data_IF_997516732237
#
_entry.id   IF_997516732237
#
_cell.length_a   1.000
_cell.length_b   1.000
_cell.length_c   1.000
_cell.angle_alpha   90.00
_cell.angle_beta   90.00
_cell.angle_gamma   90.00
#
_symmetry.space_group_name_H-M   'P 1'
#
loop_
_entity.id
_entity.type
_entity.pdbx_description
1 polymer ?
#
# COMPACT_ATOMS: atom_id res chain seq x y z
N UNK A 1 78.28 -27.13 46.14
CA UNK A 1 76.98 -27.53 47.03
C UNK A 1 76.43 -25.94 47.41
N UNK A 2 75.04 -25.75 47.57
CA UNK A 2 74.54 -24.46 47.83
C UNK A 2 74.11 -23.79 46.58
N UNK A 3 73.22 -23.72 45.98
CA UNK A 3 72.65 -22.79 45.11
C UNK A 3 71.39 -21.58 45.74
N UNK A 4 71.56 -20.29 46.04
CA UNK A 4 70.27 -19.57 46.23
C UNK A 4 70.60 -18.60 45.06
N UNK A 5 69.33 -17.94 45.08
CA UNK A 5 68.88 -17.33 43.56
C UNK A 5 68.95 -15.69 43.81
N UNK A 6 68.97 -15.58 42.11
CA UNK A 6 68.82 -13.46 42.11
C UNK A 6 67.35 -13.11 42.28
N UNK A 7 67.85 -12.07 42.82
CA UNK A 7 65.96 -10.87 42.79
C UNK A 7 65.98 -10.56 41.80
N UNK A 8 64.55 -11.39 41.28
CA UNK A 8 63.84 -11.00 39.80
C UNK A 8 62.68 -9.79 40.50
N UNK A 9 62.82 -9.50 39.71
CA UNK A 9 62.45 -7.30 39.70
C UNK A 9 61.09 -7.15 39.74
N UNK A 10 60.24 -6.78 40.59
CA UNK A 10 58.61 -6.36 41.03
C UNK A 10 57.54 -6.13 39.65
N UNK A 11 57.58 -6.37 38.53
CA UNK A 11 56.54 -5.92 37.67
C UNK A 11 55.80 -7.09 37.36
N UNK A 12 55.81 -8.11 37.67
CA UNK A 12 54.80 -9.45 37.60
C UNK A 12 53.80 -9.79 38.71
N UNK A 13 52.95 -8.97 39.24
CA UNK A 13 52.08 -9.62 40.11
C UNK A 13 50.65 -8.93 39.88
N UNK A 14 50.20 -8.54 38.49
CA UNK A 14 48.65 -8.16 38.83
C UNK A 14 48.22 -8.57 37.05
N UNK A 15 46.90 -9.80 37.47
CA UNK A 15 46.56 -10.85 36.79
C UNK A 15 47.15 -12.05 36.87
N UNK A 16 46.53 -12.69 37.89
CA UNK A 16 46.11 -13.78 38.25
C UNK A 16 45.62 -14.19 39.43
N UNK A 17 44.16 -14.32 39.54
CA UNK A 17 43.85 -14.67 41.00
C UNK A 17 41.90 -14.93 40.74
N UNK A 18 41.33 -16.06 40.11
CA UNK A 18 40.42 -16.21 40.47
C UNK A 18 40.42 -17.79 38.75
N UNK A 19 40.81 -18.89 39.83
CA UNK A 19 40.21 -19.93 39.97
C UNK A 19 39.33 -20.55 38.57
N UNK A 20 40.08 -21.98 37.89
CA UNK A 20 39.46 -22.85 37.58
C UNK A 20 38.44 -23.21 36.16
N UNK A 21 38.16 -23.43 35.34
CA UNK A 21 37.49 -24.59 34.93
C UNK A 21 38.65 -25.50 33.25
N UNK A 22 38.36 -26.53 33.69
CA UNK A 22 39.64 -27.34 32.63
C UNK A 22 38.11 -27.34 31.28
N UNK A 23 38.80 -26.95 30.23
CA UNK A 23 38.17 -27.40 28.70
C UNK A 23 38.70 -28.33 28.06
N UNK A 24 38.51 -29.60 28.55
CA UNK A 24 39.14 -30.30 27.07
C UNK A 24 37.99 -30.14 25.47
N UNK A 25 39.10 -30.52 25.06
CA UNK A 25 38.86 -30.23 23.40
C UNK A 25 37.83 -31.72 22.83
N UNK A 26 37.16 -31.60 22.57
CA UNK A 26 36.88 -33.03 21.44
C UNK A 26 36.16 -32.27 20.02
N UNK A 27 37.24 -32.47 18.87
CA UNK A 27 36.59 -32.34 17.57
C UNK A 27 35.56 -33.44 17.14
N UNK A 28 34.78 -32.89 16.34
CA UNK A 28 33.81 -33.77 15.80
C UNK A 28 33.31 -33.40 14.44
N UNK A 29 33.69 -34.14 13.23
CA UNK A 29 32.95 -33.64 11.97
C UNK A 29 31.59 -33.47 11.73
N UNK A 30 31.37 -32.74 10.58
CA UNK A 30 30.02 -32.45 10.42
C UNK A 30 29.33 -33.29 9.07
N UNK A 31 28.26 -34.08 9.59
CA UNK A 31 27.38 -34.95 8.27
C UNK A 31 26.11 -34.51 9.11
N UNK A 32 24.79 -35.29 7.69
CA UNK A 32 24.30 -34.56 6.68
C UNK A 32 22.96 -34.11 7.19
N UNK A 33 22.08 -33.21 6.49
CA UNK A 33 20.50 -33.15 6.49
C UNK A 33 19.77 -34.37 5.68
N UNK A 34 18.57 -35.17 6.96
CA UNK A 34 18.12 -35.68 6.06
C UNK A 34 16.63 -35.48 6.53
N UNK A 35 15.84 -35.55 5.13
CA UNK A 35 14.26 -35.08 5.26
C UNK A 35 13.48 -35.91 5.94
N UNK A 36 12.37 -35.44 6.40
CA UNK A 36 11.26 -35.96 6.35
C UNK A 36 10.31 -35.71 7.48
N UNK A 37 9.39 -34.51 6.61
CA UNK A 37 7.74 -35.09 6.76
C UNK A 37 6.94 -34.95 8.07
N UNK A 38 5.73 -34.22 7.60
CA UNK A 38 4.17 -34.50 8.80
C UNK A 38 4.26 -32.65 9.15
N UNK A 39 3.54 -31.93 8.23
CA UNK A 39 2.12 -31.47 7.96
C UNK A 39 1.86 -31.34 9.00
N UNK A 40 1.28 -29.82 9.17
CA UNK A 40 0.09 -29.16 9.13
C UNK A 40 0.26 -27.69 8.01
N UNK A 41 -0.68 -28.11 6.74
CA UNK A 41 -1.02 -26.72 6.18
C UNK A 41 -2.73 -26.38 6.63
N UNK A 42 -2.64 -25.30 6.50
CA UNK A 42 -3.74 -24.20 6.35
C UNK A 42 -3.54 -23.25 5.11
N UNK A 43 -4.09 -23.60 4.58
CA UNK A 43 -4.49 -22.64 3.32
C UNK A 43 -4.51 -21.14 3.61
N UNK A 44 -4.39 -20.29 2.91
CA UNK A 44 -4.33 -19.00 3.12
C UNK A 44 -4.50 -18.88 1.23
N UNK A 45 -5.45 -18.89 0.68
CA UNK A 45 -5.92 -18.26 -0.68
C UNK A 45 -5.35 -16.44 -0.90
N UNK A 46 -5.06 -16.40 -1.50
CA UNK A 46 -4.59 -15.01 -2.34
C UNK A 46 -5.88 -14.77 -3.58
N UNK A 47 -6.90 -14.50 -3.11
CA UNK A 47 -8.36 -13.54 -3.89
C UNK A 47 -7.71 -12.10 -4.23
N UNK A 48 -7.31 -12.17 -5.04
CA UNK A 48 -7.58 -10.45 -5.83
C UNK A 48 -9.05 -9.65 -6.00
N UNK A 49 -9.14 -9.38 -5.49
CA UNK A 49 -10.59 -8.66 -5.86
C UNK A 49 -10.28 -6.89 -5.15
N UNK A 50 -11.05 -6.04 -5.82
CA UNK A 50 -11.31 -4.39 -5.94
C UNK A 50 -11.63 -3.93 -4.97
N UNK A 51 -10.38 -2.92 -4.55
CA UNK A 51 -11.10 -1.80 -3.59
C UNK A 51 -11.45 -0.72 -4.38
N UNK A 52 -12.88 -0.51 -4.26
CA UNK A 52 -13.73 0.50 -4.82
C UNK A 52 -14.05 1.06 -3.10
N UNK A 53 -12.90 2.08 -2.93
CA UNK A 53 -13.08 2.70 -2.03
C UNK A 53 -14.53 4.31 -2.64
N UNK A 54 -15.74 3.82 -1.80
CA UNK A 54 -16.44 4.91 -2.13
C UNK A 54 -16.67 5.45 -0.72
N UNK A 55 -16.53 6.31 -0.44
CA UNK A 55 -16.90 7.95 0.98
C UNK A 55 -18.15 7.91 0.56
N UNK A 56 -19.40 7.38 1.25
CA UNK A 56 -20.38 8.09 1.64
C UNK A 56 -20.58 8.81 3.00
N UNK A 57 -20.90 9.63 2.73
CA UNK A 57 -20.97 10.79 4.44
C UNK A 57 -22.35 9.75 4.74
N UNK A 58 -22.25 10.01 6.39
CA UNK A 58 -23.22 10.46 7.40
C UNK A 58 -24.58 11.00 6.59
N UNK A 59 -25.44 10.41 7.33
CA UNK A 59 -26.89 10.97 7.24
C UNK A 59 -27.56 9.84 7.73
N UNK A 60 -28.09 9.73 9.14
CA UNK A 60 -28.67 9.10 9.82
C UNK A 60 -30.11 9.85 9.64
N UNK A 61 -31.01 9.03 9.05
CA UNK A 61 -32.61 9.91 8.98
C UNK A 61 -33.24 8.66 9.50
N UNK A 62 -33.87 9.12 10.84
CA UNK A 62 -34.47 8.58 11.76
C UNK A 62 -35.90 8.14 10.82
N UNK A 63 -36.35 7.38 10.34
CA UNK A 63 -37.97 7.52 9.86
C UNK A 63 -38.73 6.43 11.68
N UNK A 64 -38.74 7.84 12.19
CA UNK A 64 -40.36 7.60 13.41
C UNK A 64 -41.13 7.12 12.18
N UNK A 65 -41.36 6.38 12.08
CA UNK A 65 -42.98 5.79 10.92
C UNK A 65 -44.24 6.41 12.05
N UNK A 66 -44.71 7.55 12.24
CA UNK A 66 -46.03 7.91 12.83
C UNK A 66 -46.75 7.04 12.37
N UNK A 67 -47.59 5.85 13.18
CA UNK A 67 -48.62 5.72 13.12
C UNK A 67 -50.10 6.27 13.22
N UNK A 68 -50.53 6.54 11.92
CA UNK A 68 -51.74 7.15 11.60
C UNK A 68 -52.74 6.43 12.88
N UNK A 69 -53.28 7.11 14.02
CA UNK A 69 -54.17 6.55 14.64
C UNK A 69 -55.23 6.87 14.10
N UNK A 70 -55.95 6.10 13.19
CA UNK A 70 -56.94 6.71 12.87
C UNK A 70 -57.68 6.58 14.10
N UNK A 71 -58.00 7.49 14.91
CA UNK A 71 -59.26 7.51 16.37
C UNK A 71 -60.42 7.97 14.98
N UNK A 72 -61.35 6.66 14.16
CA UNK A 72 -62.58 6.95 13.87
C UNK A 72 -63.31 7.69 15.26
N UNK A 73 -63.24 8.40 15.23
CA UNK A 73 -64.95 9.26 15.81
C UNK A 73 -65.72 8.50 15.81
N UNK A 74 -66.14 7.92 16.69
CA UNK A 74 -67.46 7.21 16.52
C UNK A 74 -68.24 8.42 17.48
N UNK A 75 -69.02 8.99 16.21
CA UNK A 75 -70.06 10.32 17.46
C UNK A 75 -71.32 8.92 17.50
N UNK A 76 -71.76 9.02 18.60
CA UNK A 76 -73.10 8.00 18.77
C UNK A 76 -73.76 9.48 18.29
N UNK A 77 -74.85 9.30 16.83
CA UNK A 77 -75.95 9.88 16.92
C UNK A 77 -76.93 9.60 17.26
N UNK A 78 -76.96 10.57 18.74
CA UNK A 78 -78.00 10.31 19.65
C UNK A 78 -79.16 10.47 19.00
N UNK A 79 -79.93 8.88 18.14
CA UNK A 79 -81.25 9.56 17.81
C UNK A 79 -82.25 9.55 18.49
N UNK A 80 -82.27 11.09 18.56
CA UNK A 80 -83.72 11.44 19.56
C UNK A 80 -85.00 10.74 19.39
N UNK A 81 -85.23 9.58 19.83
CA UNK A 81 -86.97 8.92 19.46
C UNK A 81 -87.98 9.90 20.05
N UNK A 82 -88.53 10.77 19.10
CA UNK A 82 -90.08 10.96 20.01
C UNK A 82 -90.68 10.31 20.58
N UNK A 83 -91.34 10.93 21.06
CA UNK A 83 -92.09 10.01 22.81
C UNK A 83 -93.10 9.23 22.05
N UNK A 84 -93.02 7.79 22.87
CA UNK A 84 -93.95 6.88 22.99
C UNK A 84 -94.57 7.23 24.46
N UNK A 85 -95.93 7.38 24.31
CA UNK A 85 -96.62 7.46 25.13
C UNK A 85 -96.81 6.01 25.18
N UNK A 86 -97.17 6.05 26.83
CA UNK A 86 -97.54 4.42 27.34
C UNK A 86 -98.77 3.62 26.15
N UNK A 87 -97.83 2.97 25.48
CA UNK A 87 -99.03 1.70 25.03
C UNK A 87 -98.38 0.42 25.43
N UNK A 88 -99.33 -0.14 26.70
CA UNK A 88 -98.58 -1.79 27.40
C UNK A 88 -97.64 -2.38 26.01
N UNK A 89 -96.29 -2.46 26.33
CA UNK A 89 -95.72 -3.64 25.57
C UNK A 89 -96.59 -5.01 25.13
N UNK A 90 -97.19 -5.12 24.18
CA UNK A 90 -97.73 -6.07 23.92
C UNK A 90 -96.37 -7.33 23.36
N UNK A 91 -97.50 -8.80 24.03
CA UNK A 91 -96.57 -9.89 24.14
C UNK A 91 -95.71 -9.78 22.56
N UNK A 92 -96.48 -9.39 20.99
CA UNK A 92 -95.79 -9.24 20.29
C UNK A 92 -94.11 -8.51 19.77
N UNK A 93 -94.26 -7.16 20.78
CA UNK A 93 -93.07 -6.44 20.46
C UNK A 93 -92.17 -7.02 21.20
N UNK A 94 -92.06 -7.70 22.64
CA UNK A 94 -91.33 -8.29 23.29
C UNK A 94 -90.66 -9.28 22.22
N UNK A 95 -91.56 -10.46 21.73
CA UNK A 95 -90.91 -11.28 20.85
C UNK A 95 -89.80 -10.51 19.86
N UNK A 96 -90.60 -9.87 18.96
CA UNK A 96 -89.24 -9.06 18.17
C UNK A 96 -87.69 -8.27 18.50
N UNK A 97 -88.36 -7.85 20.34
CA UNK A 97 -86.75 -7.30 20.41
C UNK A 97 -85.82 -8.36 21.06
N UNK A 98 -86.65 -9.73 21.45
CA UNK A 98 -85.83 -10.95 21.59
C UNK A 98 -85.40 -11.27 20.60
N UNK A 99 -86.01 -11.31 19.23
CA UNK A 99 -85.25 -12.11 18.39
C UNK A 99 -84.33 -10.74 18.10
N UNK A 100 -84.60 -9.78 17.78
CA UNK A 100 -82.88 -8.64 17.26
C UNK A 100 -82.34 -8.39 18.64
N UNK A 101 -82.43 -8.57 19.58
CA UNK A 101 -81.64 -9.28 20.56
C UNK A 101 -80.64 -10.41 20.19
N UNK A 102 -81.15 -11.72 19.92
CA UNK A 102 -80.85 -12.92 19.38
C UNK A 102 -79.39 -12.60 18.11
N UNK A 103 -79.88 -12.16 17.05
CA UNK A 103 -79.22 -11.69 16.03
C UNK A 103 -78.08 -10.70 16.52
N UNK A 104 -78.43 -9.61 17.34
CA UNK A 104 -77.44 -8.72 17.65
C UNK A 104 -75.96 -9.66 18.56
N UNK A 105 -76.60 -10.86 19.48
CA UNK A 105 -75.62 -11.12 19.91
C UNK A 105 -74.91 -12.37 18.97
N UNK A 106 -75.72 -12.83 18.02
CA UNK A 106 -74.87 -13.33 17.12
C UNK A 106 -74.15 -13.34 16.06
N UNK A 107 -74.51 -11.65 15.42
CA UNK A 107 -73.33 -10.90 15.10
C UNK A 107 -72.11 -10.22 16.32
N UNK A 108 -72.42 -10.42 17.07
CA UNK A 108 -70.97 -9.38 18.05
C UNK A 108 -70.51 -11.33 17.91
N UNK A 109 -71.15 -12.10 18.20
CA UNK A 109 -70.16 -13.64 18.06
C UNK A 109 -69.43 -13.70 17.06
N UNK A 110 -70.15 -13.54 15.79
CA UNK A 110 -69.50 -13.58 14.70
C UNK A 110 -68.67 -12.62 14.45
N UNK A 111 -68.19 -10.96 14.79
CA UNK A 111 -67.49 -10.27 14.68
C UNK A 111 -66.40 -10.56 15.57
N UNK A 112 -66.40 -11.04 16.76
CA UNK A 112 -65.26 -11.73 18.09
C UNK A 112 -64.25 -12.46 17.26
N UNK A 113 -65.16 -13.90 16.79
CA UNK A 113 -64.74 -14.88 15.61
C UNK A 113 -63.99 -14.55 14.42
N UNK A 114 -64.17 -13.50 13.98
CA UNK A 114 -63.51 -12.74 12.70
C UNK A 114 -62.23 -12.26 12.95
N UNK A 115 -62.78 -11.25 14.13
CA UNK A 115 -61.92 -10.45 14.75
C UNK A 115 -60.48 -11.50 14.85
N UNK A 116 -61.14 -12.50 15.98
CA UNK A 116 -59.91 -13.38 16.54
C UNK A 116 -59.03 -14.65 15.10
N UNK A 117 -59.68 -14.32 13.99
CA UNK A 117 -59.09 -14.78 12.95
C UNK A 117 -58.10 -14.29 12.28
N UNK A 118 -58.16 -12.99 12.41
CA UNK A 118 -57.08 -12.11 11.96
C UNK A 118 -56.54 -10.78 12.32
N UNK A 119 -56.77 -10.92 13.68
CA UNK A 119 -55.96 -9.90 14.66
C UNK A 119 -54.52 -11.08 14.97
N UNK A 120 -55.12 -12.56 15.19
CA UNK A 120 -53.78 -13.43 15.94
C UNK A 120 -52.74 -13.46 14.55
N UNK A 121 -51.52 -12.96 15.11
CA UNK A 121 -50.46 -13.36 14.41
C UNK A 121 -50.31 -14.44 13.86
N UNK A 122 -50.46 -14.85 12.62
CA UNK A 122 -50.28 -16.11 11.18
C UNK A 122 -49.13 -16.69 12.06
N UNK A 123 -49.04 -18.23 12.32
CA UNK A 123 -47.45 -18.61 12.76
C UNK A 123 -46.30 -18.26 12.02
N UNK A 124 -46.15 -18.10 10.50
CA UNK A 124 -45.83 -17.65 9.65
C UNK A 124 -44.89 -15.78 10.12
N UNK A 125 -45.46 -14.93 10.69
CA UNK A 125 -45.46 -13.46 10.92
C UNK A 125 -44.69 -13.75 12.13
N UNK A 126 -44.94 -14.81 13.45
CA UNK A 126 -44.19 -14.97 14.32
C UNK A 126 -42.94 -15.53 14.42
N UNK A 127 -42.59 -16.66 13.33
CA UNK A 127 -41.49 -17.13 12.99
C UNK A 127 -40.40 -15.77 12.05
N UNK A 128 -41.02 -15.22 11.27
CA UNK A 128 -40.47 -13.89 10.53
C UNK A 128 -39.44 -13.18 11.91
N UNK A 129 -40.40 -13.04 12.77
CA UNK A 129 -39.99 -11.82 13.52
C UNK A 129 -39.01 -12.62 15.27
N UNK A 130 -39.02 -13.87 15.20
CA UNK A 130 -38.02 -14.86 15.96
C UNK A 130 -36.95 -14.74 15.08
N UNK A 131 -36.77 -15.25 13.36
CA UNK A 131 -35.90 -15.05 12.66
C UNK A 131 -34.94 -12.98 12.76
N UNK A 132 -35.65 -12.45 12.84
CA UNK A 132 -35.28 -11.00 12.76
C UNK A 132 -34.68 -10.60 13.77
N UNK A 133 -35.01 -11.13 15.10
CA UNK A 133 -34.55 -10.76 16.47
C UNK A 133 -33.11 -11.59 16.73
N UNK A 134 -33.19 -12.91 15.77
CA UNK A 134 -31.89 -13.39 16.07
C UNK A 134 -30.36 -12.88 14.91
N UNK A 135 -30.93 -12.68 13.65
CA UNK A 135 -30.39 -11.82 12.87
C UNK A 135 -30.19 -10.42 12.91
N UNK A 136 -30.56 -9.52 14.35
CA UNK A 136 -30.39 -8.70 15.12
C UNK A 136 -28.87 -9.05 16.24
N UNK A 137 -29.32 -9.99 16.68
CA UNK A 137 -28.51 -10.28 18.00
C UNK A 137 -27.29 -10.69 17.17
N UNK A 138 -27.32 -11.26 16.09
CA UNK A 138 -26.16 -11.40 15.22
C UNK A 138 -25.28 -10.53 14.82
N UNK A 139 -26.10 -9.46 14.06
CA UNK A 139 -25.49 -8.15 14.04
C UNK A 139 -25.48 -7.98 15.02
N UNK A 140 -25.51 -7.34 16.06
CA UNK A 140 -25.11 -6.84 17.33
C UNK A 140 -23.39 -7.46 18.10
N UNK A 141 -23.70 -9.07 17.57
CA UNK A 141 -21.87 -9.57 17.94
C UNK A 141 -21.22 -9.30 17.05
N UNK A 142 -21.65 -9.40 15.80
CA UNK A 142 -20.07 -9.18 15.02
C UNK A 142 -20.25 -7.20 15.31
N UNK A 143 -20.94 -6.72 15.52
CA UNK A 143 -20.84 -5.08 15.55
C UNK A 143 -19.38 -4.88 16.95
N UNK A 144 -19.95 -5.67 18.37
CA UNK A 144 -19.14 -5.98 19.23
C UNK A 144 -17.57 -6.46 18.93
N UNK A 145 -17.66 -7.27 18.36
CA UNK A 145 -15.98 -8.15 18.08
C UNK A 145 -15.30 -7.58 17.44
N UNK A 146 -15.73 -6.40 16.20
CA UNK A 146 -15.54 -5.52 14.78
C UNK A 146 -14.75 -4.28 16.55
N UNK A 147 -15.49 -3.64 17.05
CA UNK A 147 -15.19 -2.61 17.91
C UNK A 147 -13.96 -3.40 19.17
N UNK A 148 -14.47 -4.16 19.42
CA UNK A 148 -12.96 -4.79 20.48
C UNK A 148 -11.67 -4.97 19.50
N UNK A 149 -12.07 -4.88 18.57
CA UNK A 149 -11.09 -5.77 17.15
C UNK A 149 -10.10 -4.45 16.75
N UNK A 150 -10.91 -3.06 17.04
CA UNK A 150 -10.66 -1.95 16.63
C UNK A 150 -10.11 -1.12 17.64
N UNK A 151 -10.38 -1.16 18.66
CA UNK A 151 -9.88 -0.95 19.94
C UNK A 151 -8.49 -1.21 20.34
N UNK A 152 -8.37 -3.18 20.37
CA UNK A 152 -7.03 -3.63 20.32
C UNK A 152 -5.87 -3.14 19.45
N UNK A 153 -6.86 -2.62 18.12
CA UNK A 153 -5.86 -2.71 16.73
C UNK A 153 -4.66 -1.05 17.40
N UNK A 154 -5.05 -0.41 18.00
CA UNK A 154 -4.11 1.00 17.97
C UNK A 154 -3.16 0.81 19.07
N UNK A 155 -3.24 0.22 20.43
CA UNK A 155 -2.57 0.17 21.16
C UNK A 155 -1.10 -1.23 21.10
N UNK A 156 -1.62 -2.37 19.74
CA UNK A 156 -0.86 -3.03 19.08
C UNK A 156 -0.21 -2.51 18.16
N UNK A 157 -0.69 -1.41 17.86
CA UNK A 157 0.47 -0.45 16.77
C UNK A 157 1.52 0.22 17.39
N UNK A 158 0.82 0.84 18.78
CA UNK A 158 2.25 1.56 19.25
C UNK A 158 2.88 0.49 20.36
N UNK A 159 2.51 -0.74 20.91
CA UNK A 159 3.41 -1.20 21.27
C UNK A 159 4.48 -1.97 20.14
N UNK A 160 4.04 -2.32 18.82
CA UNK A 160 4.78 -2.69 17.52
C UNK A 160 5.59 -1.26 17.27
N UNK A 161 5.15 0.10 17.39
CA UNK A 161 5.85 1.19 17.35
C UNK A 161 7.64 0.82 18.15
N UNK A 162 7.02 1.08 19.42
CA UNK A 162 7.70 1.33 20.68
C UNK A 162 8.85 0.11 20.63
N UNK A 163 8.69 -1.10 19.82
CA UNK A 163 10.10 -2.24 19.56
C UNK A 163 10.44 -1.68 18.91
N UNK A 164 9.97 -1.42 17.69
CA UNK A 164 11.21 -0.78 16.52
C UNK A 164 12.27 -0.15 16.91
N UNK A 165 11.00 1.21 17.94
CA UNK A 165 12.38 2.40 18.21
C UNK A 165 13.43 1.72 19.09
N UNK A 166 13.18 0.94 19.89
CA UNK A 166 14.18 0.34 20.71
C UNK A 166 15.03 -0.56 19.55
N UNK A 167 14.39 -1.61 18.95
CA UNK A 167 15.61 -1.97 17.98
C UNK A 167 16.25 -0.88 17.31
N UNK A 168 15.70 0.03 16.75
CA UNK A 168 16.61 0.70 15.74
C UNK A 168 17.35 1.58 16.60
N UNK A 169 17.21 2.16 17.87
CA UNK A 169 18.52 2.58 18.81
C UNK A 169 19.29 1.39 19.22
N UNK A 170 19.57 0.29 19.25
CA UNK A 170 19.95 -0.60 19.73
C UNK A 170 20.52 -1.20 18.67
N UNK A 171 20.50 -1.09 17.42
CA UNK A 171 21.31 -1.25 16.50
C UNK A 171 21.73 -0.15 15.73
N UNK A 172 21.89 1.07 16.20
CA UNK A 172 23.09 2.60 16.28
C UNK A 172 23.96 2.41 16.88
N UNK A 173 23.44 2.16 18.47
CA UNK A 173 24.67 1.49 19.28
C UNK A 173 25.54 0.64 19.16
N UNK A 174 24.53 -0.44 18.34
CA UNK A 174 25.43 -1.84 17.83
C UNK A 174 26.55 -1.36 16.50
N UNK A 175 25.87 0.01 15.63
CA UNK A 175 26.86 0.34 14.59
C UNK A 175 28.07 1.38 15.11
N UNK A 176 27.64 2.16 16.08
CA UNK A 176 28.72 2.86 17.17
C UNK A 176 29.46 1.60 17.55
N UNK A 177 29.66 0.56 18.49
CA UNK A 177 30.85 0.13 19.06
C UNK A 177 31.12 -0.89 18.16
N UNK A 178 30.99 -1.32 16.75
CA UNK A 178 31.67 -1.86 15.76
C UNK A 178 32.39 -0.56 14.54
N UNK A 179 32.01 0.06 14.61
CA UNK A 179 32.95 1.75 14.36
C UNK A 179 33.87 1.43 15.16
N UNK A 180 33.58 1.91 16.47
CA UNK A 180 35.35 1.75 17.68
C UNK A 180 35.82 0.67 17.43
N UNK A 181 35.36 -0.60 17.38
CA UNK A 181 36.27 -1.57 17.49
C UNK A 181 37.09 -1.29 16.07
N UNK A 182 36.87 -1.17 15.10
CA UNK A 182 37.49 -0.93 13.52
C UNK A 182 38.64 0.13 13.91
N UNK A 183 37.71 1.01 14.79
CA UNK A 183 39.03 2.27 14.92
C UNK A 183 40.05 2.01 15.98
N UNK A 184 39.99 1.26 16.77
CA UNK A 184 40.83 0.71 17.81
C UNK A 184 42.00 -0.61 17.39
N UNK A 185 41.65 -0.78 15.82
CA UNK A 185 42.15 -2.23 15.02
C UNK A 185 43.69 -1.34 15.00
N UNK A 186 43.93 -0.43 13.55
CA UNK A 186 45.22 -0.04 14.09
C UNK A 186 46.20 0.43 14.79
N UNK A 187 45.40 0.43 16.52
CA UNK A 187 46.40 1.01 17.51
C UNK A 187 46.75 -0.23 18.27
N UNK A 188 45.83 -1.22 18.02
CA UNK A 188 46.28 -2.41 18.58
C UNK A 188 47.49 -3.17 17.20
N UNK A 189 47.19 -2.86 15.84
CA UNK A 189 48.56 -3.34 15.16
C UNK A 189 49.48 -2.44 14.95
N UNK A 190 49.47 -1.17 16.01
CA UNK A 190 50.72 -0.49 15.86
C UNK A 190 51.69 -0.53 17.51
N UNK A 191 50.66 -1.55 18.38
CA UNK A 191 51.15 -1.42 19.80
C UNK A 191 51.73 -2.54 19.67
N UNK A 192 51.21 -3.96 18.58
CA UNK A 192 51.93 -5.16 18.21
C UNK A 192 53.41 -4.87 17.41
N UNK A 193 53.00 -4.30 16.60
CA UNK A 193 54.36 -3.90 16.05
C UNK A 193 55.85 -3.01 16.47
N UNK A 194 55.31 -2.53 17.42
CA UNK A 194 56.38 -1.86 18.31
C UNK A 194 56.81 -2.66 19.55
N UNK A 195 56.13 -3.80 19.85
CA UNK A 195 56.43 -4.85 20.87
C UNK A 195 56.82 -5.40 20.12
N UNK A 196 56.75 -5.88 18.88
CA UNK A 196 57.36 -6.88 18.29
C UNK A 196 59.36 -6.00 18.29
N UNK A 197 59.29 -4.92 17.86
CA UNK A 197 60.25 -4.30 17.51
C UNK A 197 61.42 -4.07 18.42
N UNK A 198 60.60 -3.83 19.77
CA UNK A 198 61.49 -3.38 20.72
C UNK A 198 61.63 -5.35 21.19
N UNK A 199 60.89 -6.65 21.07
CA UNK A 199 61.65 -8.08 21.69
C UNK A 199 62.49 -7.89 20.07
N UNK A 200 62.82 -8.14 19.28
CA UNK A 200 63.92 -8.01 18.19
C UNK A 200 64.74 -6.92 18.86
N UNK A 201 65.09 -5.82 19.31
CA UNK A 201 65.96 -4.97 19.80
C UNK A 201 66.57 -5.64 20.85
N UNK A 202 65.91 -6.40 22.14
CA UNK A 202 66.14 -6.74 23.04
C UNK A 202 67.11 -8.19 22.42
N UNK A 203 66.48 -8.93 21.79
CA UNK A 203 67.60 -9.90 21.09
C UNK A 203 68.90 -10.02 20.73
N UNK A 204 68.69 -9.03 19.69
CA UNK A 204 70.22 -8.30 19.37
C UNK A 204 71.13 -7.61 20.31
N UNK A 205 70.31 -7.16 21.68
CA UNK A 205 71.25 -7.03 22.61
C UNK A 205 71.54 -7.77 23.36
N UNK A 206 70.80 -8.93 23.55
CA UNK A 206 71.54 -10.24 24.45
C UNK A 206 72.54 -10.72 23.49
N UNK A 207 72.54 -10.79 22.12
CA UNK A 207 73.24 -11.87 21.29
C UNK A 207 74.14 -11.11 21.60
N UNK A 208 74.69 -9.55 21.28
CA UNK A 208 75.54 -8.44 21.52
C UNK A 208 76.49 -8.68 22.78
N UNK A 209 75.66 -9.04 23.88
CA UNK A 209 76.11 -9.11 24.91
C UNK A 209 77.07 -10.42 25.75
N UNK A 210 76.71 -11.53 24.51
CA UNK A 210 76.98 -13.23 24.53
C UNK A 210 78.23 -12.87 23.98
N UNK A 211 78.38 -12.16 22.60
CA UNK A 211 79.32 -12.23 21.94
C UNK A 211 81.04 -11.27 22.81
N UNK A 212 80.01 -10.36 23.41
CA UNK A 212 81.21 -9.10 24.05
C UNK A 212 82.13 -10.23 25.22
N UNK A 213 81.06 -11.09 25.70
CA UNK A 213 81.06 -12.03 27.04
C UNK A 213 82.53 -13.21 26.39
N UNK A 214 82.26 -13.78 25.20
CA UNK A 214 82.95 -15.00 24.36
C UNK A 214 84.33 -13.87 24.18
N UNK A 215 84.28 -12.77 23.39
CA UNK A 215 85.22 -12.29 23.12
C UNK A 215 86.49 -11.86 24.03
N UNK A 216 85.97 -11.32 25.51
CA UNK A 216 86.47 -10.94 26.49
C UNK A 216 87.21 -12.31 27.33
N UNK A 217 86.42 -13.25 27.49
CA UNK A 217 86.96 -14.67 27.77
C UNK A 217 88.16 -15.01 26.79
N UNK A 218 87.95 -15.02 25.65
CA UNK A 218 89.10 -15.45 24.73
C UNK A 218 90.76 -14.68 24.89
N UNK A 219 90.10 -12.87 24.74
CA UNK A 219 91.57 -12.03 25.39
C UNK A 219 91.59 -12.16 26.46
N UNK A 220 90.94 -12.30 27.45
CA UNK A 220 91.71 -13.25 29.39
C UNK A 220 92.60 -14.41 28.94
N UNK A 221 92.32 -15.26 28.37
CA UNK A 221 92.33 -16.55 27.97
C UNK A 221 93.77 -15.85 26.97
N UNK A 222 94.09 -15.65 26.00
CA UNK A 222 95.54 -15.20 25.29
C UNK A 222 96.61 -14.23 26.05
N UNK A 223 95.73 -12.96 26.70
CA UNK A 223 96.21 -12.69 27.84
C UNK A 223 97.20 -13.57 28.83
N UNK A 224 96.20 -14.58 29.26
CA UNK A 224 97.01 -15.31 30.52
C UNK A 224 98.01 -15.84 29.33
N UNK A 225 98.13 -16.91 28.47
CA UNK A 225 98.92 -17.74 27.67
C UNK A 225 100.27 -16.65 27.02
N UNK A 226 100.12 -15.51 26.94
CA UNK A 226 100.72 -14.16 26.58
C UNK A 226 101.78 -13.84 27.71
N UNK A 227 101.23 -14.41 29.22
CA UNK A 227 102.08 -14.06 30.43
C UNK A 227 102.69 -15.43 30.58
N UNK A 228 102.40 -16.23 30.52
CA UNK A 228 102.67 -17.69 30.95
C UNK A 228 104.02 -18.26 29.64
N UNK A 229 103.63 -17.64 28.11
CA UNK A 229 104.48 -17.55 27.27
C UNK A 229 105.53 -16.72 27.50
N UNK A 230 105.82 -14.90 27.91
CA UNK A 230 106.41 -14.30 28.53
C UNK A 230 107.16 -14.61 29.65
N UNK A 231 106.45 -15.47 30.43
CA UNK A 231 107.47 -15.99 31.71
C UNK A 231 108.32 -17.12 31.11
N UNK A 232 108.01 -18.08 30.47
CA UNK A 232 108.48 -19.22 29.48
C UNK A 232 109.69 -18.66 28.55
N UNK A 233 109.38 -17.88 27.80
CA UNK A 233 110.52 -17.17 26.98
C UNK A 233 111.46 -15.76 27.45
N UNK A 234 111.24 -15.76 28.43
CA UNK A 234 112.32 -14.78 28.89
C UNK A 234 114.03 -15.22 28.89
N UNK A 235 113.80 -16.38 28.15
CA UNK A 235 115.33 -17.18 27.90
C UNK A 235 115.46 -17.76 26.16
N UNK A 236 116.10 -17.35 25.26
CA UNK A 236 116.36 -17.72 23.87
C UNK A 236 115.79 -17.61 23.09
N UNK A 237 116.04 -16.66 21.83
CA UNK A 237 117.33 -16.92 20.98
C UNK A 237 117.12 -15.46 20.05
N UNK A 238 117.68 -14.37 19.41
CA UNK A 238 117.52 -13.61 18.77
C UNK A 238 118.63 -14.66 17.43
N UNK A 239 117.99 -14.79 16.55
CA UNK A 239 118.44 -15.10 14.95
C UNK A 239 117.66 -14.00 14.10
N UNK A 240 118.54 -13.09 13.53
CA UNK A 240 117.97 -12.34 12.39
C UNK A 240 117.93 -12.67 11.59
N UNK A 241 116.12 -13.01 11.04
CA UNK A 241 116.10 -13.41 9.62
C UNK A 241 116.87 -12.30 8.50
N UNK A 242 116.82 -12.66 7.66
CA UNK A 242 117.27 -11.66 6.46
C UNK A 242 115.74 -10.54 6.14
N UNK A 243 115.93 -9.52 6.93
CA UNK A 243 115.13 -8.54 6.91
C UNK A 243 114.83 -8.06 5.92
N UNK A 244 115.66 -7.98 4.52
CA UNK A 244 115.26 -7.45 3.24
C UNK A 244 114.15 -7.79 2.38
N UNK A 245 114.03 -9.94 2.65
CA UNK A 245 113.11 -10.53 1.75
C UNK A 245 112.04 -10.38 2.79
N UNK A 246 111.74 -10.48 4.24
CA UNK A 246 110.86 -9.67 5.16
C UNK A 246 109.97 -9.01 4.66
N UNK A 247 111.05 -7.58 4.63
CA UNK A 247 110.52 -6.39 4.24
C UNK A 247 109.92 -6.16 3.10
N UNK A 248 110.12 -6.89 2.26
CA UNK A 248 109.21 -6.85 0.28
C UNK A 248 108.46 -7.33 0.30
N UNK A 249 108.07 -8.61 1.41
CA UNK A 249 106.68 -9.84 1.72
C UNK A 249 105.82 -9.23 2.10
N UNK A 250 106.25 -8.18 3.86
CA UNK A 250 105.59 -7.47 4.34
C UNK A 250 104.69 -6.00 3.40
N UNK A 251 105.69 -5.83 2.44
CA UNK A 251 105.54 -4.14 1.86
C UNK A 251 104.08 -4.84 0.73
N UNK A 252 104.88 -6.10 -0.06
CA UNK A 252 103.69 -6.59 -1.00
C UNK A 252 102.41 -6.95 -0.21
N UNK A 253 101.85 -7.43 1.02
CA UNK A 253 101.16 -7.69 1.74
C UNK A 253 100.39 -6.49 2.28
N UNK A 254 101.15 -5.64 2.46
CA UNK A 254 100.62 -3.90 2.40
C UNK A 254 99.85 -3.46 0.97
N UNK A 255 100.30 -3.89 0.36
CA UNK A 255 99.94 -3.15 -1.08
C UNK A 255 98.92 -3.81 -1.34
N UNK A 256 98.45 -5.36 -1.03
CA UNK A 256 97.74 -6.48 -1.78
C UNK A 256 96.58 -5.79 -0.19
N UNK A 257 96.68 -5.23 0.49
CA UNK A 257 95.62 -5.12 1.55
C UNK A 257 94.79 -3.68 1.18
N UNK A 258 96.32 -2.82 1.09
CA UNK A 258 95.33 -1.54 0.12
C UNK A 258 94.67 -1.78 -0.49
N UNK A 259 95.16 -2.31 -1.54
CA UNK A 259 94.42 -2.43 -3.11
C UNK A 259 93.48 -3.68 -2.91
N UNK A 260 93.30 -4.15 -2.16
CA UNK A 260 92.17 -4.66 -1.68
C UNK A 260 90.83 -4.00 -1.08
N UNK A 261 91.47 -3.17 0.00
CA UNK A 261 90.37 -2.45 1.26
C UNK A 261 89.78 -1.35 0.19
N UNK A 262 90.30 -0.87 -0.70
CA UNK A 262 89.93 0.48 -1.98
C UNK A 262 89.10 -0.12 -2.87
N UNK A 263 89.19 -1.18 -3.18
CA UNK A 263 88.15 -1.63 -4.19
C UNK A 263 86.90 -2.19 -3.39
N UNK A 264 87.38 -2.34 -1.70
CA UNK A 264 86.02 -3.15 -1.32
C UNK A 264 85.11 -1.95 -0.77
N UNK A 265 86.16 -0.62 -0.71
CA UNK A 265 85.20 0.66 -0.49
C UNK A 265 84.88 0.98 -1.61
N UNK A 266 85.00 0.92 -2.80
CA UNK A 266 84.90 1.43 -4.09
C UNK A 266 83.31 0.42 -4.25
N UNK A 267 83.75 -0.91 -4.36
CA UNK A 267 82.19 -1.34 -4.23
C UNK A 267 81.21 -1.45 -3.07
N UNK A 268 81.66 -0.94 -2.33
CA UNK A 268 80.38 -0.64 -0.94
C UNK A 268 80.08 1.06 -1.34
N UNK A 269 80.70 1.84 -1.67
CA UNK A 269 79.89 3.07 -2.22
C UNK A 269 79.49 2.73 -2.91
N UNK A 270 78.96 2.53 -4.49
CA UNK A 270 79.04 2.05 -5.76
C UNK A 270 77.79 1.04 -5.47
N UNK A 271 77.11 0.03 -4.47
CA UNK A 271 76.42 -0.47 -3.20
C UNK A 271 75.80 0.84 -3.24
N UNK A 272 75.92 1.39 -2.40
CA UNK A 272 75.35 2.65 -1.24
C UNK A 272 74.56 3.21 -2.63
N UNK A 273 75.57 3.83 -3.49
CA UNK A 273 74.42 4.57 -4.48
C UNK A 273 73.33 4.11 -5.39
N UNK A 274 73.97 2.70 -5.63
CA UNK A 274 72.34 1.89 -6.10
C UNK A 274 71.63 1.78 -5.06
N UNK A 275 72.12 1.37 -3.75
CA UNK A 275 70.55 1.07 -3.06
C UNK A 275 70.49 2.41 -2.41
N UNK A 276 70.64 3.81 -2.49
CA UNK A 276 69.90 5.20 -2.41
C UNK A 276 68.79 5.52 -4.10
N UNK A 277 69.59 5.28 -5.31
CA UNK A 277 69.02 5.33 -6.38
C UNK A 277 67.85 4.66 -6.31
N UNK A 278 67.51 3.71 -5.86
CA UNK A 278 66.98 2.39 -5.82
C UNK A 278 65.70 2.72 -5.39
N UNK A 279 66.09 3.12 -3.58
CA UNK A 279 65.16 3.67 -3.01
C UNK A 279 64.41 5.04 -3.52
N UNK A 280 64.87 5.87 -3.97
CA UNK A 280 64.54 7.15 -4.65
C UNK A 280 63.67 7.07 -5.65
N UNK A 281 63.97 5.59 -6.48
CA UNK A 281 62.84 5.46 -7.79
C UNK A 281 62.01 4.58 -7.37
N UNK A 282 62.07 3.78 -6.81
CA UNK A 282 60.57 3.35 -5.95
C UNK A 282 59.36 4.46 -5.31
N UNK A 283 60.20 5.11 -4.61
CA UNK A 283 59.74 6.19 -3.88
C UNK A 283 58.42 7.09 -4.80
N UNK A 284 59.65 7.76 -5.84
CA UNK A 284 59.12 8.55 -6.71
C UNK A 284 57.38 7.49 -7.61
N UNK A 285 57.92 6.32 -7.94
CA UNK A 285 56.89 5.23 -8.13
C UNK A 285 55.50 5.11 -7.39
N UNK A 286 56.34 4.98 -5.82
CA UNK A 286 55.12 4.83 -5.23
C UNK A 286 54.31 6.23 -5.12
N UNK A 287 54.87 7.39 -5.28
CA UNK A 287 54.11 8.69 -5.16
C UNK A 287 53.23 8.53 -6.89
N UNK A 288 53.96 8.11 -7.64
CA UNK A 288 53.05 8.34 -8.54
C UNK A 288 51.99 7.43 -9.02
N UNK A 289 52.04 6.32 -8.67
CA UNK A 289 51.03 5.51 -8.31
C UNK A 289 49.83 5.88 -7.41
N UNK A 290 49.81 6.68 -6.27
CA UNK A 290 48.97 7.18 -5.36
C UNK A 290 48.52 8.61 -5.76
N UNK A 291 49.21 9.42 -7.01
CA UNK A 291 48.50 10.30 -7.53
C UNK A 291 47.61 9.75 -8.88
N UNK A 292 47.90 8.15 -9.63
CA UNK A 292 47.23 8.30 -10.19
C UNK A 292 45.94 7.50 -9.41
N UNK A 293 45.83 6.75 -8.18
CA UNK A 293 44.73 6.25 -7.65
C UNK A 293 43.76 7.33 -7.12
N UNK A 294 44.22 8.53 -6.69
CA UNK A 294 43.79 9.92 -6.21
C UNK A 294 43.17 10.30 -7.58
N UNK A 295 43.54 10.22 -8.56
CA UNK A 295 42.96 10.88 -10.10
C UNK A 295 41.42 9.80 -10.45
N UNK A 296 42.16 8.93 -10.26
CA UNK A 296 41.07 7.65 -10.64
C UNK A 296 39.72 8.02 -9.53
N UNK A 297 39.93 7.52 -8.12
CA UNK A 297 38.95 8.12 -6.73
C UNK A 297 38.18 9.02 -6.86
N UNK A 298 38.95 10.23 -7.92
CA UNK A 298 38.56 11.64 -8.38
C UNK A 298 37.49 11.25 -9.52
N UNK A 299 37.64 10.69 -10.66
CA UNK A 299 36.96 10.51 -11.68
C UNK A 299 35.55 9.67 -11.39
N UNK A 300 35.91 8.78 -10.02
CA UNK A 300 34.63 8.30 -9.85
C UNK A 300 33.87 8.66 -8.86
N UNK A 301 34.14 9.68 -8.23
CA UNK A 301 33.49 10.59 -7.07
C UNK A 301 32.50 11.44 -8.41
N UNK A 302 33.39 12.20 -9.29
CA UNK A 302 32.63 12.99 -10.44
C UNK A 302 31.35 12.16 -11.14
N UNK A 303 31.63 10.71 -11.71
CA UNK A 303 31.04 10.05 -11.73
C UNK A 303 29.95 9.53 -11.09
N UNK A 304 29.92 9.28 -9.62
CA UNK A 304 28.78 9.32 -9.51
C UNK A 304 27.92 10.12 -8.64
N UNK A 305 28.41 11.44 -8.30
CA UNK A 305 27.58 13.00 -8.85
C UNK A 305 26.67 13.09 -9.88
N UNK A 306 27.45 12.93 -10.96
CA UNK A 306 26.48 12.82 -12.12
C UNK A 306 25.40 11.86 -12.33
N UNK A 307 25.43 10.50 -11.51
CA UNK A 307 24.30 9.43 -11.30
C UNK A 307 23.45 10.23 -10.48
N UNK A 308 24.04 10.55 -9.33
CA UNK A 308 22.89 11.05 -7.86
C UNK A 308 22.12 12.28 -8.53
N UNK A 309 23.05 12.74 -9.45
CA UNK A 309 22.67 13.98 -10.33
C UNK A 309 20.86 13.71 -11.22
N UNK A 310 21.51 12.53 -12.23
CA UNK A 310 20.52 11.94 -13.03
C UNK A 310 19.29 11.31 -12.19
N UNK A 311 19.75 10.86 -11.13
CA UNK A 311 18.62 10.41 -10.45
C UNK A 311 17.91 10.92 -9.45
N UNK A 312 17.91 12.23 -8.99
CA UNK A 312 17.21 13.54 -8.83
C UNK A 312 16.51 13.96 -9.45
N UNK A 313 16.92 13.88 -10.95
CA UNK A 313 16.28 14.90 -11.62
C UNK A 313 14.98 13.42 -12.17
N UNK A 314 15.51 12.26 -12.62
CA UNK A 314 14.63 11.32 -12.64
C UNK A 314 13.06 11.47 -11.21
N UNK A 315 14.10 11.51 -10.10
CA UNK A 315 12.70 11.34 -9.20
C UNK A 315 11.88 12.47 -9.01
N UNK A 316 12.27 14.17 -9.64
CA UNK A 316 11.56 15.01 -9.52
C UNK A 316 10.65 15.02 -10.82
N UNK A 317 11.12 14.13 -11.68
CA UNK A 317 9.90 13.99 -12.58
C UNK A 317 9.13 13.00 -12.62
N UNK A 318 9.41 11.74 -11.80
CA UNK A 318 8.01 11.05 -11.46
C UNK A 318 7.15 11.43 -10.41
N UNK A 319 7.69 12.36 -9.57
CA UNK A 319 7.19 13.10 -8.47
C UNK A 319 6.39 13.83 -9.18
N UNK A 320 6.79 14.93 -9.94
CA UNK A 320 5.36 16.21 -10.68
C UNK A 320 4.42 14.74 -11.64
N UNK A 321 5.03 13.77 -11.91
CA UNK A 321 4.07 13.01 -13.36
C UNK A 321 3.05 12.56 -12.23
N UNK A 322 2.93 12.23 -10.58
CA UNK A 322 2.30 11.56 -9.68
C UNK A 322 1.48 12.40 -9.65
N UNK A 323 2.24 14.12 -9.09
CA UNK A 323 1.24 15.28 -8.90
C UNK A 323 0.08 15.84 -9.94
N UNK A 324 0.44 15.45 -11.23
CA UNK A 324 -0.42 15.60 -12.36
C UNK A 324 -1.01 14.83 -12.55
N UNK A 325 -0.92 13.51 -12.20
CA UNK A 325 -1.69 12.76 -12.37
C UNK A 325 -3.34 12.49 -11.26
N UNK A 326 -2.52 12.69 -10.21
CA UNK A 326 -3.36 12.83 -8.96
C UNK A 326 -4.14 14.20 -9.47
N UNK A 327 -3.96 15.16 -9.59
CA UNK A 327 -4.53 16.82 -10.06
C UNK A 327 -5.59 16.25 -11.20
N UNK A 328 -5.79 15.37 -12.27
CA UNK A 328 -6.14 14.34 -13.35
C UNK A 328 -7.68 13.83 -12.49
N UNK A 329 -7.07 12.95 -11.81
CA UNK A 329 -7.86 12.10 -10.78
C UNK A 329 -8.39 12.87 -9.83
N UNK A 330 -8.71 13.79 -9.69
CA UNK A 330 -9.30 14.96 -8.97
C UNK A 330 -10.62 15.19 -9.30
N UNK A 331 -9.86 15.96 -10.55
CA UNK A 331 -10.70 16.58 -11.34
C UNK A 331 -11.82 15.76 -12.25
N UNK A 332 -11.66 14.44 -12.77
CA UNK A 332 -12.50 13.20 -12.74
C UNK A 332 -14.38 13.63 -12.25
N UNK A 333 -13.76 13.31 -11.19
CA UNK A 333 -14.75 12.51 -10.51
C UNK A 333 -15.65 14.43 -10.35
N UNK A 334 -15.20 15.58 -9.95
CA UNK A 334 -15.85 16.57 -10.41
C UNK A 334 -16.79 16.98 -11.49
N UNK A 335 -16.51 16.61 -12.60
CA UNK A 335 -16.61 17.08 -13.76
C UNK A 335 -17.45 15.47 -14.33
N UNK A 336 -17.39 14.67 -14.07
CA UNK A 336 -18.71 13.42 -13.46
C UNK A 336 -19.49 13.84 -12.35
N UNK A 337 -19.80 14.39 -11.63
CA UNK A 337 -20.48 14.82 -10.71
C UNK A 337 -20.92 16.23 -11.61
N UNK A 338 -20.54 16.97 -11.89
CA UNK A 338 -21.25 18.22 -12.61
C UNK A 338 -22.10 17.96 -14.11
N UNK A 339 -21.47 16.44 -14.66
CA UNK A 339 -22.72 16.27 -15.73
C UNK A 339 -23.34 15.46 -15.04
N UNK A 340 -23.18 14.90 -13.74
CA UNK A 340 -24.77 13.90 -13.06
C UNK A 340 -25.64 15.32 -13.05
N UNK A 341 -25.10 15.82 -12.37
CA UNK A 341 -25.89 17.81 -11.96
C UNK A 341 -27.08 17.66 -12.78
N UNK A 342 -26.07 18.24 -14.35
CA UNK A 342 -26.67 18.94 -15.67
C UNK A 342 -27.55 17.39 -15.74
N UNK A 343 -27.68 16.07 -15.93
CA UNK A 343 -28.48 15.36 -16.50
C UNK A 343 -29.97 15.45 -15.61
N UNK A 344 -29.48 15.48 -14.13
CA UNK A 344 -30.49 15.48 -13.25
C UNK A 344 -31.61 16.78 -13.44
N UNK A 345 -31.04 17.96 -13.77
CA UNK A 345 -31.57 19.08 -13.89
C UNK A 345 -32.16 19.53 -15.11
N UNK A 346 -31.87 18.59 -16.49
CA UNK A 346 -32.53 18.35 -17.87
C UNK A 346 -33.51 17.12 -17.51
N UNK A 347 -33.48 16.25 -16.55
CA UNK A 347 -34.77 14.98 -16.33
C UNK A 347 -35.68 15.73 -15.45
N UNK A 348 -35.53 16.79 -14.25
CA UNK A 348 -36.69 17.91 -13.60
C UNK A 348 -37.11 18.41 -14.60
N UNK A 349 -36.46 18.81 -15.87
CA UNK A 349 -37.46 19.75 -16.92
C UNK A 349 -38.43 18.87 -17.62
N UNK A 350 -37.39 18.25 -17.73
CA UNK A 350 -38.54 17.19 -19.12
C UNK A 350 -39.51 16.36 -18.44
N UNK A 351 -40.06 16.11 -16.73
CA UNK A 351 -41.01 16.08 -16.06
C UNK A 351 -42.05 16.94 -15.82
N UNK A 352 -41.13 18.06 -15.36
CA UNK A 352 -42.29 19.20 -15.46
C UNK A 352 -42.77 19.63 -16.85
N UNK A 353 -42.04 19.65 -18.02
CA UNK A 353 -42.92 19.57 -18.95
C UNK A 353 -44.02 18.37 -19.58
N UNK A 354 -44.00 17.34 -19.29
CA UNK A 354 -44.88 15.75 -19.41
C UNK A 354 -45.66 16.47 -18.29
N UNK A 355 -45.67 16.87 -16.88
CA UNK A 355 -46.67 17.04 -16.09
C UNK A 355 -47.27 18.24 -16.95
N UNK A 356 -46.84 19.20 -17.28
CA UNK A 356 -47.91 20.50 -18.32
C UNK A 356 -48.49 19.87 -19.11
N UNK A 357 -47.80 19.30 -19.67
CA UNK A 357 -48.71 18.28 -20.59
C UNK A 357 -49.89 17.97 -20.88
N UNK A 358 -49.57 16.54 -19.53
CA UNK A 358 -50.81 16.05 -19.00
C UNK A 358 -52.22 16.90 -18.09
N UNK A 359 -51.51 17.92 -17.60
CA UNK A 359 -52.39 19.23 -17.51
C UNK A 359 -53.56 19.68 -18.12
N UNK A 360 -52.67 19.69 -19.69
CA UNK A 360 -53.35 20.80 -21.06
C UNK A 360 -54.24 19.36 -21.73
N UNK A 361 -53.80 18.11 -21.29
CA UNK A 361 -54.48 16.92 -22.33
C UNK A 361 -56.23 16.70 -21.29
N UNK A 362 -55.75 17.18 -20.07
CA UNK A 362 -57.07 17.00 -19.25
C UNK A 362 -57.85 18.01 -19.25
N UNK A 363 -57.67 19.65 -18.93
CA UNK A 363 -58.23 20.84 -19.92
C UNK A 363 -58.93 20.48 -21.31
N UNK A 364 -58.04 19.96 -21.97
CA UNK A 364 -58.84 19.86 -23.84
C UNK A 364 -59.98 18.96 -23.66
N UNK A 365 -59.55 17.73 -22.46
CA UNK A 365 -60.70 16.66 -22.46
C UNK A 365 -61.87 17.32 -22.06
N UNK A 366 -61.61 18.08 -20.80
CA UNK A 366 -62.96 18.90 -20.01
C UNK A 366 -63.67 19.52 -21.31
N UNK A 367 -62.99 20.24 -21.86
CA UNK A 367 -63.66 21.15 -22.75
C UNK A 367 -64.39 19.96 -23.85
N UNK A 368 -64.11 18.64 -24.45
CA UNK A 368 -64.18 18.15 -25.39
C UNK A 368 -65.91 17.71 -24.49
N UNK A 369 -65.69 17.09 -23.53
CA UNK A 369 -67.01 16.49 -22.33
C UNK A 369 -67.85 17.42 -22.30
N UNK A 370 -67.43 18.90 -22.50
CA UNK A 370 -68.75 20.04 -22.18
C UNK A 370 -68.94 20.30 -23.73
N UNK A 371 -68.59 20.29 -24.76
CA UNK A 371 -69.25 20.28 -26.33
C UNK A 371 -70.22 19.02 -26.33
N UNK A 372 -69.67 17.86 -25.92
CA UNK A 372 -70.51 16.50 -26.12
C UNK A 372 -71.87 16.62 -25.16
N UNK A 373 -71.41 17.62 -24.14
CA UNK A 373 -73.34 18.08 -23.47
C UNK A 373 -73.78 18.93 -24.21
N UNK A 374 -73.00 19.82 -24.89
CA UNK A 374 -73.89 21.10 -25.48
C UNK A 374 -73.88 20.47 -26.66
N UNK A 375 -73.65 19.30 -27.46
CA UNK A 375 -74.32 18.78 -29.02
C UNK A 375 -75.29 17.78 -28.00
N UNK A 376 -75.18 17.47 -27.21
CA UNK A 376 -76.50 16.44 -26.89
C UNK A 376 -77.47 17.12 -26.62
N UNK A 377 -77.55 18.44 -25.72
CA UNK A 377 -78.32 19.58 -25.44
C UNK A 377 -79.21 19.67 -27.11
N UNK A 378 -78.35 19.94 -28.05
CA UNK A 378 -78.34 21.01 -29.24
C UNK A 378 -79.31 19.76 -29.81
N UNK A 379 -78.91 17.95 -30.05
CA UNK A 379 -79.56 17.27 -30.80
C UNK A 379 -80.77 17.01 -29.97
N UNK A 380 -81.36 17.32 -28.52
CA UNK A 380 -82.40 16.78 -28.28
C UNK A 380 -83.64 18.16 -28.07
N UNK A 381 -83.28 19.27 -28.58
CA UNK A 381 -83.64 20.40 -28.57
C UNK A 381 -84.45 20.52 -29.90
N UNK A 382 -83.45 19.96 -30.91
CA UNK A 382 -83.20 19.66 -32.34
C UNK A 382 -84.76 18.58 -32.91
N UNK A 383 -84.79 17.52 -31.79
CA UNK A 383 -85.71 16.63 -31.74
C UNK A 383 -86.71 16.77 -31.65
N UNK A 384 -87.03 17.69 -30.21
CA UNK A 384 -88.26 18.77 -29.68
C UNK A 384 -89.52 19.65 -30.62
N UNK A 385 -88.55 20.23 -31.47
CA UNK A 385 -88.77 20.62 -32.65
C UNK A 385 -89.17 19.47 -34.04
N UNK A 386 -88.53 18.97 -33.72
CA UNK A 386 -89.23 18.15 -34.78
C UNK A 386 -89.99 17.03 -34.34
N UNK A 387 -90.32 16.66 -33.17
CA UNK A 387 -91.70 16.34 -32.57
C UNK A 387 -92.84 17.51 -32.97
N UNK A 388 -92.60 18.44 -32.04
CA UNK A 388 -93.49 19.38 -32.43
C UNK A 388 -93.91 19.67 -34.01
N UNK A 389 -93.08 19.91 -35.02
CA UNK A 389 -92.82 20.29 -36.36
C UNK A 389 -93.86 19.43 -37.20
N UNK A 390 -93.40 17.68 -37.08
CA UNK A 390 -94.07 16.26 -37.21
C UNK A 390 -95.61 16.35 -36.79
N UNK A 391 -95.79 16.74 -35.63
CA UNK A 391 -97.52 16.66 -34.63
C UNK A 391 -98.08 17.75 -35.63
N UNK A 392 -97.70 18.91 -36.41
CA UNK A 392 -98.42 19.94 -36.82
C UNK A 392 -98.57 19.86 -38.16
N UNK A 393 -97.48 19.11 -38.93
CA UNK A 393 -97.59 18.20 -40.10
C UNK A 393 -98.91 17.04 -40.00
N UNK A 394 -98.72 16.45 -39.03
CA UNK A 394 -99.73 14.94 -38.92
C UNK A 394 -101.05 16.35 -38.24
N UNK A 395 -101.27 16.85 -38.30
CA UNK A 395 -102.43 17.66 -37.94
C UNK A 395 -102.94 18.29 -39.35
N UNK A 396 -102.39 18.59 -40.47
CA UNK A 396 -102.42 19.31 -41.66
C UNK A 396 -102.63 17.70 -42.42
N UNK A 397 -102.17 16.90 -41.79
CA UNK A 397 -102.04 15.53 -43.20
C UNK A 397 -103.87 14.86 -42.42
N UNK A 398 -104.60 15.08 -41.50
CA UNK A 398 -106.34 14.50 -41.44
C UNK A 398 -107.09 15.17 -42.19
N UNK A 399 -106.49 15.93 -43.21
CA UNK A 399 -107.48 16.66 -44.41
C UNK A 399 -107.63 16.22 -45.38
N UNK A 400 -106.31 15.22 -45.82
CA UNK A 400 -105.82 14.95 -47.37
C UNK A 400 -105.69 13.44 -47.00
N UNK A 401 -106.62 12.50 -46.65
CA UNK A 401 -106.96 11.27 -47.38
C UNK A 401 -107.19 11.16 -48.79
N UNK A 402 -106.71 10.92 -50.15
CA UNK A 402 -106.85 10.51 -51.02
C UNK A 402 -105.52 10.00 -51.89
N UNK A 403 -105.75 8.49 -52.80
CA UNK A 403 -105.23 8.16 -53.75
C UNK A 403 -103.27 7.62 -53.70
N UNK A 404 -103.43 6.09 -53.44
CA UNK A 404 -102.78 5.50 -54.34
C UNK A 404 -101.31 5.49 -54.01
N UNK A 405 -100.13 4.65 -54.21
CA UNK A 405 -100.52 3.11 -53.83
C UNK A 405 -99.35 2.09 -54.30
N UNK A 406 -99.19 1.19 -53.39
CA UNK A 406 -98.10 0.00 -54.13
C UNK A 406 -96.21 0.32 -54.12
N UNK A 407 -95.48 -0.38 -54.25
CA UNK A 407 -95.32 -1.88 -53.81
C UNK A 407 -93.97 -2.24 -53.06
N UNK A 408 -93.94 -3.11 -52.12
CA UNK A 408 -93.66 -4.31 -52.34
C UNK A 408 -91.71 -3.85 -51.66
N UNK A 409 -90.83 -4.18 -51.00
CA UNK A 409 -90.19 -5.91 -50.52
C UNK A 409 -89.21 -5.10 -49.36
N UNK A 410 -88.66 -6.04 -48.43
CA UNK A 410 -88.74 -7.46 -47.80
C UNK A 410 -87.48 -7.58 -47.22
N UNK A 411 -87.42 -8.05 -45.90
CA UNK A 411 -86.84 -8.47 -44.76
C UNK A 411 -85.23 -8.79 -44.92
N UNK A 412 -84.62 -8.72 -43.97
CA UNK A 412 -84.43 -9.43 -42.58
C UNK A 412 -82.91 -9.76 -41.84
N UNK A 413 -83.20 -9.21 -40.70
CA UNK A 413 -82.95 -9.73 -39.48
C UNK A 413 -80.98 -9.12 -39.24
N UNK A 414 -80.88 -9.37 -38.57
CA UNK A 414 -80.92 -9.64 -36.67
C UNK A 414 -79.36 -9.38 -36.14
N UNK A 415 -80.11 -9.43 -34.53
CA UNK A 415 -79.12 -9.33 -33.84
C UNK A 415 -77.52 -8.90 -33.16
N UNK A 416 -77.16 -8.25 -32.11
CA UNK A 416 -77.17 -8.52 -30.68
C UNK A 416 -76.03 -8.43 -30.02
N UNK A 417 -76.16 -7.77 -28.26
CA UNK A 417 -75.64 -7.81 -27.37
C UNK A 417 -74.01 -7.05 -27.53
N UNK A 418 -73.79 -5.98 -26.43
CA UNK A 418 -73.22 -6.35 -25.18
C UNK A 418 -71.78 -6.74 -25.20
N UNK A 419 -70.78 -7.01 -24.34
CA UNK A 419 -70.54 -6.64 -23.23
C UNK A 419 -69.13 -6.08 -23.30
N UNK A 420 -68.43 -5.39 -22.15
CA UNK A 420 -67.54 -5.43 -21.41
C UNK A 420 -66.14 -5.69 -20.94
N UNK A 421 -65.13 -5.11 -20.62
CA UNK A 421 -64.33 -5.85 -19.62
C UNK A 421 -62.81 -5.17 -20.21
N UNK A 422 -62.04 -4.71 -19.06
CA UNK A 422 -60.59 -3.90 -19.29
C UNK A 422 -59.47 -5.35 -19.60
N UNK A 423 -58.48 -5.52 -19.79
CA UNK A 423 -57.35 -5.06 -18.32
C UNK A 423 -56.42 -4.68 -19.62
N UNK A 424 -55.33 -3.55 -18.67
CA UNK A 424 -54.50 -3.60 -18.81
C UNK A 424 -53.66 -4.47 -17.39
N UNK A 425 -52.23 -4.84 -17.30
CA UNK A 425 -51.14 -4.53 -18.05
C UNK A 425 -49.90 -5.68 -18.22
N UNK A 426 -48.92 -4.80 -18.67
CA UNK A 426 -47.30 -5.82 -18.41
C UNK A 426 -46.41 -6.01 -19.65
N UNK A 427 -45.75 -5.42 -19.55
CA UNK A 427 -44.27 -5.62 -18.74
C UNK A 427 -43.44 -6.70 -19.43
N UNK A 428 -41.89 -5.89 -19.68
CA UNK A 428 -41.12 -7.15 -19.90
C UNK A 428 -40.28 -7.23 -21.19
N UNK A 429 -39.41 -6.43 -21.91
CA UNK A 429 -37.51 -6.74 -21.64
C UNK A 429 -37.52 -7.71 -22.58
N UNK A 430 -36.16 -7.74 -23.59
CA UNK A 430 -35.24 -8.49 -23.70
C UNK A 430 -34.63 -7.99 -25.01
N UNK A 431 -33.04 -7.08 -24.36
CA UNK A 431 -31.77 -7.54 -24.31
C UNK A 431 -31.69 -8.15 -25.53
N UNK A 432 -30.38 -7.50 -26.60
CA UNK A 432 -29.49 -7.90 -27.08
C UNK A 432 -28.63 -8.14 -28.23
N UNK A 433 -27.31 -7.32 -28.46
CA UNK A 433 -26.28 -7.17 -29.20
C UNK A 433 -25.82 -5.70 -30.03
N UNK A 434 -25.18 -5.65 -30.39
CA UNK A 434 -23.52 -5.91 -30.26
C UNK A 434 -22.66 -5.10 -31.02
N UNK A 435 -21.43 -5.04 -30.72
CA UNK A 435 -20.71 -4.29 -31.29
C UNK A 435 -20.19 -3.76 -32.74
N UNK A 436 -19.28 -3.07 -33.07
CA UNK A 436 -18.25 -2.83 -33.46
C UNK A 436 -18.76 -0.96 -33.94
N UNK A 437 -18.01 -0.05 -34.50
CA UNK A 437 -16.55 0.11 -34.44
C UNK A 437 -16.19 1.01 -35.92
N UNK A 438 -15.15 1.82 -35.70
CA UNK A 438 -14.86 2.60 -36.65
C UNK A 438 -15.62 4.61 -36.82
N UNK A 439 -15.13 4.81 -36.39
CA UNK A 439 -14.72 6.46 -37.07
C UNK A 439 -13.02 6.86 -37.12
N UNK A 440 -12.78 7.17 -38.67
CA UNK A 440 -11.71 7.46 -38.63
C UNK A 440 -12.19 9.18 -39.25
N UNK A 441 -11.04 9.84 -39.52
CA UNK A 441 -10.58 10.97 -40.67
C UNK A 441 -10.94 12.02 -39.89
N UNK A 442 -10.23 12.72 -39.93
CA UNK A 442 -9.54 14.65 -39.62
C UNK A 442 -8.50 14.81 -39.02
N UNK A 443 -7.36 14.60 -40.12
CA UNK A 443 -6.60 16.18 -40.79
C UNK A 443 -6.64 17.05 -39.42
N UNK A 444 -5.19 17.25 -39.09
CA UNK A 444 -4.57 18.50 -39.59
C UNK A 444 -4.71 19.93 -39.02
N UNK A 445 -3.25 19.78 -38.51
CA UNK A 445 -1.81 20.45 -38.52
C UNK A 445 -1.59 21.93 -37.84
N UNK A 446 -0.02 21.35 -37.63
CA UNK A 446 0.89 22.56 -37.60
C UNK A 446 1.34 22.37 -35.74
N UNK A 447 2.14 22.43 -35.52
CA UNK A 447 3.40 22.43 -35.12
C UNK A 447 4.54 22.15 -33.92
N UNK A 448 5.29 21.53 -34.75
CA UNK A 448 6.27 21.01 -33.71
C UNK A 448 7.86 21.08 -34.71
N UNK A 449 8.69 22.31 -35.35
CA UNK A 449 9.48 21.98 -35.81
C UNK A 449 10.40 23.30 -35.00
N UNK A 450 11.22 23.03 -34.41
CA UNK A 450 12.55 23.26 -33.60
C UNK A 450 13.29 22.75 -32.78
N UNK A 451 13.39 21.37 -32.95
CA UNK A 451 14.36 20.74 -32.34
C UNK A 451 15.33 19.88 -33.31
N UNK A 452 15.19 20.24 -34.21
CA UNK A 452 16.32 19.06 -35.44
C UNK A 452 17.26 19.93 -36.10
N UNK A 453 17.65 21.03 -35.83
CA UNK A 453 18.20 22.29 -36.50
C UNK A 453 19.75 22.80 -35.72
N UNK A 454 19.65 21.77 -34.85
CA UNK A 454 20.56 22.56 -33.71
C UNK A 454 21.81 21.02 -33.51
N UNK A 455 21.27 20.16 -33.84
CA UNK A 455 22.42 18.74 -33.86
C UNK A 455 23.08 18.89 -34.87
N UNK A 456 22.73 19.22 -36.16
CA UNK A 456 23.67 19.86 -37.03
C UNK A 456 24.65 20.80 -37.44
N UNK A 457 24.41 21.42 -36.46
CA UNK A 457 25.89 22.85 -36.90
C UNK A 457 26.79 22.09 -35.90
N UNK A 458 26.41 21.35 -34.64
CA UNK A 458 27.68 21.39 -33.99
C UNK A 458 28.86 20.12 -34.01
N UNK A 459 28.24 19.63 -35.27
CA UNK A 459 29.09 18.25 -36.50
C UNK A 459 29.59 18.71 -37.35
N UNK A 460 29.70 20.66 -37.72
CA UNK A 460 30.09 21.18 -38.41
C UNK A 460 31.47 21.75 -37.89
N UNK A 461 31.05 22.58 -36.51
CA UNK A 461 32.52 22.92 -35.77
C UNK A 461 33.32 22.25 -35.22
N UNK A 462 33.55 20.81 -35.49
CA UNK A 462 34.38 20.19 -34.92
C UNK A 462 35.27 19.47 -36.08
N UNK A 463 35.18 20.11 -37.16
CA UNK A 463 36.15 19.47 -38.26
C UNK A 463 37.21 20.33 -38.97
N UNK A 464 37.39 21.57 -37.95
CA UNK A 464 38.42 22.97 -38.61
C UNK A 464 39.59 22.95 -37.62
N UNK A 465 39.45 21.94 -36.80
CA UNK A 465 40.36 21.91 -35.53
C UNK A 465 41.67 21.04 -35.86
N UNK A 466 41.09 20.57 -36.64
CA UNK A 466 42.16 19.18 -36.95
C UNK A 466 42.80 18.86 -38.68
N UNK A 467 43.56 20.16 -38.90
CA UNK A 467 44.32 19.74 -40.02
C UNK A 467 45.17 21.46 -40.26
#
# INVERSE_FOLDING_TARGET
MSHSPERISSYRRHFEGSTSTSYQVRVSSPSPVQRDAGRWRSASYSRVEAGRGVVVGRRTISSTRSRPLLTSSWNPLKVRRPGLLERGIGPSDLVLVRSLEQQNKLLETEIESLQNRFMKPTGLRVLYEEQLKELRRLADQMKMQRDLAIAAKDPMAGQLEMIKVKYEEALELRKKAELDVEAFRPDVDAATSARIALEKQLDNLEVKIEFLQRVHKEEIEELMKQIYAAQITATDAYSLPDLSVAIKQVQLQYDDIAAKTLQEMDSWYRSKFEDLSDKSTKHVDAVRSVREEIASSKKDIQSKERDIESLKTKSEALEAQILETQKKHRKEPEELHARIEALQLELKGTKQKAALLLREYQDLLNVKMSLEVEMTTYRKLIEGEDYRLASMVHSVQTTSLMSAGSLGTGAALGNGGGIAGGVAPGAGAAVGSGLGGGLGAGAGEGSTADYRQEQAMELTERKTVLI
#
